data_IF_579243230453
#
_entry.id   IF_579243230453
#
_cell.length_a   1.000
_cell.length_b   1.000
_cell.length_c   1.000
_cell.angle_alpha   90.00
_cell.angle_beta   90.00
_cell.angle_gamma   90.00
#
_symmetry.space_group_name_H-M   'P 1'
#
loop_
_entity.id
_entity.type
_entity.pdbx_description
1 polymer ?
#
# COMPACT_ATOMS: atom_id res chain seq x y z
N UNK A 1 -31.27 11.35 0.65
CA UNK A 1 -30.00 10.81 1.96
C UNK A 1 -29.52 9.78 1.09
N UNK A 2 -28.25 9.71 0.72
CA UNK A 2 -27.56 8.67 -0.59
C UNK A 2 -26.78 7.63 1.14
N UNK A 3 -27.49 6.63 0.84
CA UNK A 3 -26.22 5.54 1.95
C UNK A 3 -24.91 5.66 0.97
N UNK A 4 -23.84 5.22 2.32
CA UNK A 4 -22.94 5.23 1.65
C UNK A 4 -22.29 3.59 1.18
N UNK A 5 -22.04 3.70 -0.13
CA UNK A 5 -21.99 2.79 -0.77
C UNK A 5 -20.97 1.50 -0.28
N UNK A 6 -21.21 0.16 -0.04
CA UNK A 6 -20.04 -0.91 0.17
C UNK A 6 -18.70 -0.71 0.81
N UNK A 7 -18.42 0.43 -0.68
CA UNK A 7 -16.71 0.56 -1.22
C UNK A 7 -16.08 0.57 -0.07
N UNK A 8 -16.92 1.05 1.15
CA UNK A 8 -15.96 1.91 1.95
C UNK A 8 -15.69 0.97 3.44
N UNK A 9 -16.28 -0.39 3.02
CA UNK A 9 -16.23 -1.60 4.19
C UNK A 9 -14.85 -2.17 4.19
N UNK A 10 -14.17 -2.12 3.07
CA UNK A 10 -12.52 -3.17 2.67
C UNK A 10 -11.35 -2.55 3.55
N UNK A 11 -10.98 -3.59 4.16
CA UNK A 11 -10.03 -3.75 4.70
C UNK A 11 -8.78 -3.68 3.84
N UNK A 12 -8.27 -2.77 3.48
CA UNK A 12 -6.98 -3.03 2.64
C UNK A 12 -5.17 -1.90 3.43
N UNK A 13 -5.07 -2.36 4.04
CA UNK A 13 -3.80 -2.08 4.68
C UNK A 13 -3.06 -0.99 5.05
N UNK A 14 -3.30 -0.94 3.04
CA UNK A 14 -2.10 0.57 2.67
C UNK A 14 -3.02 1.36 2.49
N UNK A 15 -4.66 1.80 2.25
CA UNK A 15 -5.32 2.73 2.69
C UNK A 15 -5.53 3.42 3.91
N UNK A 16 -5.15 2.62 5.15
CA UNK A 16 -5.48 2.90 6.34
C UNK A 16 -5.02 4.09 6.82
N UNK A 17 -3.64 4.78 6.75
CA UNK A 17 -2.97 5.59 7.59
C UNK A 17 -2.45 6.72 6.45
N UNK A 18 -2.41 6.73 4.98
CA UNK A 18 -2.29 7.51 3.71
C UNK A 18 -3.45 8.55 3.78
N UNK A 19 -3.32 9.66 5.08
CA UNK A 19 -4.56 11.10 4.89
C UNK A 19 -3.63 12.35 4.24
N UNK A 20 -2.91 12.69 3.62
CA UNK A 20 -1.99 13.23 3.20
C UNK A 20 -1.53 13.29 1.62
N UNK A 21 -2.47 12.87 0.72
CA UNK A 21 -1.64 12.46 -0.46
C UNK A 21 -1.55 13.69 -1.40
N UNK A 22 -1.28 14.09 -2.45
CA UNK A 22 -1.31 15.10 -3.13
C UNK A 22 -2.24 14.52 -4.34
N UNK A 23 -3.08 15.64 -4.25
CA UNK A 23 -4.40 15.30 -4.81
C UNK A 23 -4.12 15.55 -6.67
N UNK A 24 -3.34 16.34 -7.01
CA UNK A 24 -2.88 15.95 -8.45
C UNK A 24 -1.26 16.10 -8.80
N UNK A 25 -0.87 15.04 -9.50
CA UNK A 25 0.35 14.34 -9.68
C UNK A 25 0.64 14.06 -11.39
N UNK A 26 2.05 14.84 -11.87
CA UNK A 26 2.17 14.25 -13.26
C UNK A 26 1.99 12.68 -13.18
N UNK A 27 1.33 11.71 -14.38
CA UNK A 27 1.57 10.72 -14.27
C UNK A 27 2.67 10.56 -15.05
N UNK A 28 3.49 8.80 -14.92
CA UNK A 28 5.05 8.65 -14.93
C UNK A 28 4.49 8.12 -16.25
N UNK A 29 4.93 9.27 -17.43
CA UNK A 29 4.61 9.12 -18.99
C UNK A 29 3.25 8.28 -19.13
N UNK A 30 2.43 8.18 -20.27
CA UNK A 30 1.14 7.75 -20.33
C UNK A 30 1.13 5.96 -20.56
N UNK A 31 2.53 5.23 -20.47
CA UNK A 31 2.85 4.56 -20.97
C UNK A 31 3.04 3.00 -19.59
N UNK A 32 2.88 3.98 -18.46
CA UNK A 32 3.21 3.14 -17.31
C UNK A 32 1.99 3.46 -16.43
N UNK A 33 2.34 1.89 -16.03
CA UNK A 33 0.48 1.35 -15.68
C UNK A 33 1.16 0.87 -13.64
N UNK A 34 0.52 1.97 -12.97
CA UNK A 34 1.08 1.52 -11.63
C UNK A 34 -0.41 1.95 -10.13
N UNK A 35 -0.78 0.84 -9.40
CA UNK A 35 -1.87 1.09 -8.46
C UNK A 35 -1.31 2.31 -7.40
N UNK A 36 -2.40 3.49 -7.25
CA UNK A 36 -2.58 4.33 -6.60
C UNK A 36 -2.91 3.55 -5.26
N UNK A 37 -1.68 3.77 -4.30
CA UNK A 37 -1.60 3.38 -3.22
C UNK A 37 -2.71 3.82 -1.93
N UNK A 38 -3.01 5.10 -2.55
CA UNK A 38 -3.73 5.62 -1.87
C UNK A 38 -5.51 5.59 -2.27
N UNK A 39 -5.45 5.86 -3.34
CA UNK A 39 -7.16 5.74 -4.04
C UNK A 39 -7.52 4.26 -4.43
N UNK A 40 -6.36 2.97 -4.86
CA UNK A 40 -6.51 1.90 -4.55
C UNK A 40 -7.23 1.79 -6.25
N UNK A 41 -6.89 2.21 -6.94
CA UNK A 41 -7.37 2.52 -8.56
C UNK A 41 -6.07 2.29 -9.49
N UNK A 42 -5.96 2.82 -10.82
CA UNK A 42 -5.23 3.38 -11.69
C UNK A 42 -5.17 4.97 -11.26
N UNK A 43 -3.69 5.55 -11.68
CA UNK A 43 -4.07 6.97 -11.26
C UNK A 43 -4.86 7.64 -12.69
N UNK A 44 -5.65 8.51 -11.75
CA UNK A 44 -6.57 9.56 -12.65
C UNK A 44 -5.95 9.82 -14.26
N UNK A 45 -6.34 9.85 -15.27
CA UNK A 45 -5.80 10.31 -16.84
C UNK A 45 -5.81 12.03 -16.63
N UNK A 46 -6.18 12.40 -15.43
CA UNK A 46 -6.00 13.83 -15.56
C UNK A 46 -4.87 15.02 -15.38
N UNK A 47 -4.64 15.60 -16.72
CA UNK A 47 -3.22 16.49 -17.03
C UNK A 47 -3.43 17.20 -15.70
N UNK A 48 -3.05 16.99 -14.73
CA UNK A 48 -2.84 18.20 -13.74
C UNK A 48 -1.82 19.05 -14.06
N UNK A 49 -1.58 20.24 -13.28
CA UNK A 49 -0.62 21.12 -13.56
C UNK A 49 0.37 20.75 -12.40
N UNK A 50 2.34 20.62 -12.71
CA UNK A 50 2.41 20.65 -11.42
C UNK A 50 2.73 21.64 -10.72
N UNK A 51 2.70 21.04 -8.91
CA UNK A 51 2.26 22.20 -7.81
C UNK A 51 4.37 22.66 -8.21
N UNK A 52 5.04 23.98 -7.67
CA UNK A 52 5.77 24.10 -8.13
C UNK A 52 6.44 23.92 -6.27
N UNK A 53 7.69 23.55 -6.42
CA UNK A 53 8.60 23.21 -5.57
C UNK A 53 8.56 23.60 -3.97
N UNK A 54 8.21 24.59 -4.24
CA UNK A 54 8.07 25.34 -2.66
C UNK A 54 6.64 25.44 -2.43
N UNK A 55 5.58 25.06 -3.08
CA UNK A 55 4.26 24.80 -2.80
C UNK A 55 4.07 23.21 -2.29
N UNK A 56 4.88 22.73 -2.66
CA UNK A 56 5.11 21.24 -2.31
C UNK A 56 5.67 21.51 -0.84
N UNK A 57 6.37 21.67 -0.96
CA UNK A 57 7.44 22.22 0.31
C UNK A 57 6.69 22.13 1.17
N UNK A 58 5.75 23.45 0.94
CA UNK A 58 4.89 24.50 2.22
C UNK A 58 3.71 23.37 3.04
N UNK A 59 3.52 22.55 1.72
CA UNK A 59 2.14 21.52 1.45
C UNK A 59 2.61 20.57 2.75
N UNK A 60 3.25 19.97 2.82
CA UNK A 60 4.43 19.09 3.63
C UNK A 60 4.39 19.53 4.78
N UNK A 61 5.18 20.64 5.24
CA UNK A 61 5.50 21.61 6.45
C UNK A 61 4.08 21.51 7.16
N UNK A 62 3.03 22.09 6.48
CA UNK A 62 1.73 21.83 7.11
C UNK A 62 0.71 20.26 7.74
N UNK A 63 1.81 19.87 7.25
CA UNK A 63 1.21 18.06 7.36
C UNK A 63 1.68 17.55 9.48
N UNK A 64 1.07 17.05 9.80
CA UNK A 64 1.73 16.67 10.92
C UNK A 64 1.53 14.65 11.13
N UNK A 65 1.14 14.25 9.89
CA UNK A 65 1.27 12.63 9.96
C UNK A 65 1.87 12.43 8.69
N UNK A 66 1.46 11.20 8.16
CA UNK A 66 2.40 10.78 6.97
C UNK A 66 1.98 10.85 5.77
N UNK A 67 2.97 11.95 5.22
CA UNK A 67 2.63 12.49 3.53
C UNK A 67 3.25 10.66 2.38
N UNK A 68 2.15 10.80 1.76
CA UNK A 68 2.72 9.84 0.47
C UNK A 68 2.84 10.71 -0.90
N UNK A 69 4.05 9.94 -1.54
CA UNK A 69 4.48 10.49 -2.54
C UNK A 69 4.29 9.61 -3.77
N UNK A 70 3.57 9.56 -4.91
CA UNK A 70 3.13 9.33 -5.90
C UNK A 70 4.83 8.91 -6.64
N UNK A 71 4.70 7.87 -7.82
CA UNK A 71 5.94 7.98 -9.08
C UNK A 71 6.05 9.38 -9.34
N UNK A 72 6.70 9.57 -9.73
CA UNK A 72 7.36 11.04 -10.44
C UNK A 72 8.30 10.84 -11.81
N UNK A 73 7.76 11.37 -13.13
CA UNK A 73 8.20 11.32 -14.16
C UNK A 73 10.01 12.11 -14.40
N UNK A 74 10.78 11.43 -14.87
CA UNK A 74 12.20 11.97 -13.99
C UNK A 74 12.71 13.64 -14.23
N UNK A 75 11.95 14.12 -15.04
CA UNK A 75 12.17 15.59 -15.05
C UNK A 75 11.49 16.32 -13.76
N UNK A 76 10.58 15.39 -13.65
CA UNK A 76 10.06 15.93 -11.82
C UNK A 76 11.08 15.94 -10.93
N UNK A 77 12.01 14.44 -10.68
CA UNK A 77 12.69 14.53 -9.91
C UNK A 77 13.35 15.67 -8.70
N UNK A 78 13.38 16.65 -9.21
CA UNK A 78 13.54 17.89 -8.27
C UNK A 78 12.99 18.18 -7.19
N UNK A 79 11.10 17.94 -7.69
CA UNK A 79 10.45 17.74 -6.87
C UNK A 79 10.54 16.65 -5.26
N UNK A 80 10.70 15.49 -5.95
CA UNK A 80 10.60 14.30 -5.19
C UNK A 80 11.80 14.86 -3.97
N UNK A 81 13.20 15.62 -4.36
CA UNK A 81 14.32 16.00 -3.56
C UNK A 81 13.70 17.10 -2.73
N UNK A 82 13.03 18.04 -3.15
CA UNK A 82 12.28 19.27 -2.54
C UNK A 82 11.15 18.63 -1.22
N UNK A 83 10.29 17.80 -1.36
CA UNK A 83 9.51 17.12 -0.88
C UNK A 83 10.59 16.23 0.06
N UNK A 84 11.08 15.45 0.08
CA UNK A 84 11.92 14.44 0.92
C UNK A 84 12.96 16.00 1.57
N UNK A 85 13.71 16.86 1.69
CA UNK A 85 13.73 17.58 2.66
C UNK A 85 13.41 18.36 3.31
N UNK A 86 11.90 19.22 2.44
CA UNK A 86 10.90 19.34 3.87
C UNK A 86 10.66 18.46 4.47
N UNK A 87 10.17 17.25 4.31
CA UNK A 87 9.50 16.34 5.55
C UNK A 87 10.45 16.24 6.35
N UNK A 88 12.13 15.63 6.04
CA UNK A 88 12.91 15.55 6.92
C UNK A 88 12.99 16.59 7.99
N UNK A 89 13.47 17.88 7.74
CA UNK A 89 13.50 19.24 8.41
C UNK A 89 11.90 19.34 9.16
N UNK A 90 10.89 18.45 8.82
CA UNK A 90 9.42 18.80 9.80
C UNK A 90 9.53 17.44 10.33
N UNK A 91 10.27 16.50 10.54
CA UNK A 91 9.96 15.56 11.04
C UNK A 91 9.20 14.52 10.84
N UNK A 92 8.74 15.01 9.49
CA UNK A 92 7.37 14.30 8.80
C UNK A 92 7.58 12.49 7.98
N UNK A 93 7.25 11.90 8.54
CA UNK A 93 7.65 10.86 7.29
C UNK A 93 6.91 10.86 6.18
N UNK A 94 7.84 10.12 4.84
CA UNK A 94 6.86 9.39 4.01
C UNK A 94 6.89 8.24 3.82
N UNK A 95 5.76 7.92 2.92
CA UNK A 95 5.33 7.06 2.03
C UNK A 95 5.90 7.02 0.71
N UNK A 96 6.89 6.66 0.38
CA UNK A 96 7.45 6.80 -1.40
C UNK A 96 6.98 5.64 -1.99
N UNK A 97 6.19 5.76 -3.39
CA UNK A 97 6.17 4.56 -4.25
C UNK A 97 6.76 4.95 -5.50
N UNK A 98 7.26 4.17 -6.14
CA UNK A 98 8.48 4.16 -7.24
C UNK A 98 7.88 2.74 -8.17
N UNK A 99 7.58 3.52 -9.43
CA UNK A 99 7.32 2.58 -10.76
C UNK A 99 8.66 1.45 -10.88
N UNK A 100 8.33 -0.08 -10.51
CA UNK A 100 9.16 -1.00 -11.10
C UNK A 100 9.32 -1.27 -12.74
N UNK A 101 9.96 -0.95 -13.39
CA UNK A 101 10.36 -1.53 -14.93
C UNK A 101 11.14 -2.62 -14.91
N UNK A 102 11.24 -3.58 -15.67
CA UNK A 102 12.70 -4.24 -16.51
C UNK A 102 12.25 -3.98 -17.46
N UNK A 103 13.40 -3.65 -18.08
CA UNK A 103 13.48 -3.63 -19.47
C UNK A 103 12.94 -4.84 -20.31
N UNK A 104 12.85 -4.84 -21.37
CA UNK A 104 12.37 -5.98 -22.23
C UNK A 104 13.87 -6.26 -22.53
N UNK A 105 14.44 -7.65 -22.12
CA UNK A 105 15.40 -8.93 -21.96
C UNK A 105 16.80 -8.49 -21.10
N UNK A 106 16.09 -7.23 -19.86
CA UNK A 106 17.25 -7.17 -19.15
C UNK A 106 16.74 -8.27 -17.86
N UNK A 107 17.76 -8.05 -16.83
CA UNK A 107 17.54 -8.69 -15.50
C UNK A 107 17.67 -8.26 -14.62
N UNK A 108 17.23 -6.58 -14.06
CA UNK A 108 18.45 -6.06 -12.99
C UNK A 108 17.21 -4.57 -12.99
N UNK A 109 16.70 -5.23 -11.64
CA UNK A 109 15.65 -4.37 -10.88
C UNK A 109 16.57 -3.14 -10.39
N UNK A 110 18.10 -3.40 -10.48
CA UNK A 110 19.00 -2.65 -10.15
C UNK A 110 18.71 -0.98 -10.59
N UNK A 111 18.23 -0.61 -11.58
CA UNK A 111 17.64 0.35 -12.06
C UNK A 111 16.67 0.83 -11.58
N UNK A 112 15.98 0.55 -10.39
CA UNK A 112 14.86 1.29 -9.92
C UNK A 112 15.45 2.35 -9.50
N UNK A 113 16.57 2.36 -8.86
CA UNK A 113 17.07 3.58 -7.82
C UNK A 113 17.06 4.70 -9.14
N UNK A 114 16.11 5.44 -9.00
CA UNK A 114 16.19 7.28 -9.07
C UNK A 114 17.36 6.79 -8.29
N UNK A 115 18.53 7.89 -8.91
CA UNK A 115 19.53 8.04 -7.88
C UNK A 115 19.33 9.00 -6.88
N UNK A 116 19.51 8.31 -6.00
CA UNK A 116 19.24 9.33 -4.80
C UNK A 116 18.41 8.51 -3.72
N UNK A 117 17.67 7.25 -3.57
CA UNK A 117 16.79 6.39 -2.82
C UNK A 117 17.95 5.89 -1.80
N UNK A 118 19.43 5.49 -2.14
CA UNK A 118 20.33 5.01 -0.89
C UNK A 118 20.38 6.40 0.35
N UNK A 119 20.49 7.43 -0.28
CA UNK A 119 20.41 8.95 0.88
C UNK A 119 19.22 9.11 1.04
N UNK A 120 18.28 8.43 1.61
CA UNK A 120 17.23 8.57 1.90
C UNK A 120 16.98 8.55 3.32
N UNK A 121 16.44 9.88 4.29
CA UNK A 121 16.45 9.53 5.67
C UNK A 121 16.04 7.95 6.57
N UNK A 122 16.37 8.42 7.52
CA UNK A 122 15.18 6.73 7.88
C UNK A 122 14.19 6.78 8.61
N UNK A 123 13.48 7.63 8.29
CA UNK A 123 12.31 7.85 8.56
C UNK A 123 11.22 7.89 7.15
N UNK A 124 11.54 7.78 6.07
CA UNK A 124 10.83 6.98 5.06
C UNK A 124 10.46 5.66 4.77
N UNK A 125 9.42 5.07 4.80
CA UNK A 125 9.17 3.83 3.67
C UNK A 125 9.18 4.20 2.28
N UNK A 126 10.02 3.56 1.54
CA UNK A 126 9.51 3.03 0.05
C UNK A 126 9.14 1.78 -0.08
N UNK A 127 8.29 1.58 -0.91
CA UNK A 127 7.54 0.87 -1.33
C UNK A 127 7.74 1.22 -2.92
N UNK A 128 8.02 -0.36 -3.70
CA UNK A 128 8.34 -0.71 -4.89
C UNK A 128 6.64 -1.07 -5.65
N UNK A 129 6.07 -0.30 -6.87
CA UNK A 129 5.03 -1.07 -7.37
C UNK A 129 5.37 -1.42 -8.57
N UNK A 130 5.40 -3.05 -8.57
CA UNK A 130 5.52 -3.82 -9.33
C UNK A 130 4.48 -3.84 -10.63
N UNK A 131 3.33 -3.51 -10.42
CA UNK A 131 2.28 -3.95 -10.96
C UNK A 131 2.15 -4.21 -12.23
N UNK A 132 2.98 -3.89 -13.64
CA UNK A 132 2.99 -4.25 -14.49
C UNK A 132 4.28 -4.88 -14.56
N UNK A 133 5.25 -5.55 -14.23
CA UNK A 133 5.86 -6.40 -14.09
C UNK A 133 5.91 -7.68 -13.72
N UNK A 134 4.82 -7.60 -12.12
CA UNK A 134 4.58 -8.57 -11.70
C UNK A 134 3.25 -9.29 -12.11
N UNK A 135 2.53 -8.52 -12.56
CA UNK A 135 1.19 -9.28 -13.46
C UNK A 135 1.58 -9.58 -14.89
N UNK A 136 3.07 -9.42 -15.53
CA UNK A 136 3.54 -9.92 -16.87
C UNK A 136 3.89 -11.42 -16.37
N UNK A 137 4.85 -11.31 -14.97
CA UNK A 137 5.27 -12.37 -14.34
C UNK A 137 4.56 -13.33 -13.77
N UNK A 138 3.21 -13.10 -13.13
CA UNK A 138 2.10 -14.10 -12.57
C UNK A 138 2.02 -15.01 -14.88
N UNK A 139 1.49 -14.08 -15.29
CA UNK A 139 0.88 -14.69 -16.35
C UNK A 139 2.21 -15.75 -17.42
N UNK A 140 3.55 -15.32 -17.41
CA UNK A 140 4.45 -16.39 -17.38
C UNK A 140 4.90 -17.61 -16.54
N UNK A 141 4.50 -17.19 -15.02
CA UNK A 141 4.55 -17.89 -14.10
C UNK A 141 3.64 -19.57 -14.60
N UNK A 142 2.01 -18.74 -14.74
CA UNK A 142 0.80 -19.63 -14.99
C UNK A 142 1.09 -20.41 -16.01
N UNK A 143 1.66 -20.25 -17.41
CA UNK A 143 2.43 -20.79 -18.41
C UNK A 143 3.13 -21.64 -18.14
N UNK A 144 3.87 -21.23 -17.60
CA UNK A 144 5.21 -22.41 -16.96
C UNK A 144 4.32 -23.42 -16.16
N UNK A 145 3.56 -23.68 -15.17
CA UNK A 145 2.84 -24.26 -14.49
C UNK A 145 1.65 -24.73 -15.44
N UNK A 146 1.34 -24.09 -16.60
CA UNK A 146 0.32 -25.21 -17.07
C UNK A 146 1.14 -26.10 -17.90
N UNK A 147 1.96 -25.95 -18.50
CA UNK A 147 3.06 -26.65 -19.15
C UNK A 147 3.73 -27.71 -18.12
N UNK A 148 3.43 -27.38 -17.00
CA UNK A 148 4.61 -28.94 -16.24
C UNK A 148 6.07 -28.42 -15.46
N UNK A 149 5.94 -27.25 -16.56
CA UNK A 149 7.98 -26.45 -16.19
C UNK A 149 8.35 -26.59 -15.10
N UNK A 150 9.57 -26.66 -14.50
CA UNK A 150 9.80 -25.95 -12.95
C UNK A 150 10.06 -24.23 -13.34
N UNK A 151 9.70 -23.65 -12.26
CA UNK A 151 9.96 -22.58 -12.35
C UNK A 151 11.23 -21.96 -12.88
N UNK A 152 11.37 -21.28 -13.63
CA UNK A 152 12.36 -20.58 -13.81
C UNK A 152 12.54 -19.36 -12.57
N UNK A 153 13.95 -19.03 -12.38
CA UNK A 153 13.86 -17.69 -11.02
C UNK A 153 14.06 -16.41 -11.96
N UNK A 154 13.21 -15.26 -12.75
CA UNK A 154 13.29 -14.61 -13.46
C UNK A 154 14.23 -13.20 -13.08
N UNK A 155 14.32 -12.89 -11.62
CA UNK A 155 15.35 -12.32 -10.80
C UNK A 155 16.62 -13.20 -11.20
N UNK A 156 17.79 -12.11 -11.19
CA UNK A 156 19.19 -12.13 -10.24
C UNK A 156 18.93 -12.46 -8.88
N UNK A 157 20.04 -12.95 -8.56
CA UNK A 157 20.16 -12.89 -6.70
C UNK A 157 19.93 -11.69 -5.92
N UNK A 158 19.11 -11.29 -5.19
CA UNK A 158 18.98 -9.89 -4.45
C UNK A 158 18.59 -8.93 -4.95
N UNK A 159 18.60 -8.15 -6.51
CA UNK A 159 18.38 -7.55 -6.86
C UNK A 159 17.43 -6.19 -6.30
N UNK A 160 16.05 -7.15 -4.85
CA UNK A 160 15.35 -6.65 -4.15
C UNK A 160 15.86 -6.37 -2.68
N UNK A 161 16.69 -6.25 -2.58
CA UNK A 161 17.18 -6.07 -1.17
C UNK A 161 16.32 -5.28 -0.36
N UNK A 162 15.94 -5.78 0.89
CA UNK A 162 15.67 -4.72 1.59
C UNK A 162 14.07 -4.11 1.06
N UNK A 163 13.65 -4.42 0.08
CA UNK A 163 12.55 -3.50 -0.69
C UNK A 163 11.46 -4.27 0.53
N UNK A 164 10.26 -3.10 0.24
CA UNK A 164 8.88 -3.36 0.66
C UNK A 164 8.47 -3.05 -1.14
N UNK A 165 7.30 -4.51 -2.19
CA UNK A 165 6.92 -4.71 -3.35
C UNK A 165 5.45 -4.74 -2.93
N UNK A 166 4.72 -3.95 -3.82
CA UNK A 166 3.37 -3.93 -3.94
C UNK A 166 2.89 -5.21 -4.42
N UNK A 167 2.10 -6.05 -4.37
CA UNK A 167 1.76 -6.87 -5.20
C UNK A 167 0.18 -7.20 -5.68
N UNK A 168 -0.26 -6.84 -6.76
CA UNK A 168 -2.01 -6.28 -7.32
C UNK A 168 -2.64 -8.07 -6.85
N UNK A 169 -3.68 -7.68 -6.47
CA UNK A 169 -4.53 -9.25 -6.28
C UNK A 169 -5.50 -8.52 -7.10
N UNK A 170 -5.78 -9.34 -8.59
CA UNK A 170 -6.99 -9.42 -9.12
C UNK A 170 -7.30 -11.05 -8.77
N UNK A 171 -8.98 -10.57 -8.80
CA UNK A 171 -9.47 -12.21 -8.60
C UNK A 171 -9.72 -12.96 -9.60
N UNK A 172 -9.28 -14.55 -9.39
CA UNK A 172 -9.06 -15.43 -9.90
C UNK A 172 -7.59 -15.80 -10.91
N UNK A 173 -6.94 -14.55 -10.55
CA UNK A 173 -5.53 -14.29 -11.07
C UNK A 173 -4.27 -14.12 -10.21
N UNK A 174 -3.97 -13.00 -9.92
CA UNK A 174 -2.73 -12.64 -8.89
C UNK A 174 -3.40 -13.33 -7.27
N UNK A 175 -4.06 -13.67 -6.78
CA UNK A 175 -4.66 -14.21 -5.81
C UNK A 175 -4.91 -15.76 -5.61
N UNK A 176 -4.69 -16.55 -7.01
CA UNK A 176 -4.49 -17.88 -6.85
C UNK A 176 -3.63 -18.58 -6.04
N UNK A 177 -3.60 -19.62 -4.80
CA UNK A 177 -2.85 -20.04 -3.85
C UNK A 177 -1.77 -20.91 -4.92
N UNK A 178 -2.11 -21.42 -6.00
CA UNK A 178 -1.30 -22.29 -6.89
C UNK A 178 -0.37 -21.55 -7.50
N UNK A 179 -0.10 -19.84 -7.88
CA UNK A 179 0.75 -18.69 -8.16
C UNK A 179 1.12 -18.39 -7.01
N UNK A 180 0.26 -18.23 -5.71
CA UNK A 180 1.04 -16.93 -4.35
C UNK A 180 2.47 -17.77 -3.97
N UNK A 181 2.35 -19.25 -4.03
CA UNK A 181 3.40 -19.45 -3.24
C UNK A 181 4.68 -19.41 -4.29
N UNK A 182 4.86 -19.89 -5.95
CA UNK A 182 6.31 -20.18 -6.52
C UNK A 182 6.33 -18.59 -6.49
N UNK A 183 5.40 -17.28 -6.66
CA UNK A 183 5.36 -16.09 -6.74
C UNK A 183 6.19 -15.47 -5.40
N UNK A 184 6.10 -16.20 -4.47
CA UNK A 184 6.46 -14.97 -3.21
C UNK A 184 7.75 -15.49 -3.25
N UNK A 185 8.07 -16.99 -3.25
CA UNK A 185 9.60 -17.65 -3.16
C UNK A 185 10.46 -17.26 -4.44
N UNK A 186 10.05 -16.60 -5.28
CA UNK A 186 10.91 -15.56 -6.23
C UNK A 186 11.00 -14.22 -5.80
N UNK A 187 10.14 -13.74 -5.05
CA UNK A 187 10.48 -12.43 -4.40
C UNK A 187 11.22 -12.59 -2.94
N UNK A 188 10.98 -13.64 -2.02
CA UNK A 188 12.22 -13.79 -1.48
C UNK A 188 13.39 -14.03 -1.95
N UNK A 189 13.66 -15.04 -2.66
CA UNK A 189 14.75 -15.36 -3.49
C UNK A 189 15.28 -13.99 -4.35
N UNK A 190 14.85 -13.41 -4.17
CA UNK A 190 15.01 -11.89 -4.76
C UNK A 190 15.59 -10.97 -3.96
N UNK A 191 15.68 -11.12 -2.56
CA UNK A 191 16.11 -10.32 -1.51
C UNK A 191 14.92 -9.67 -1.06
N UNK A 192 13.79 -9.81 -1.51
CA UNK A 192 12.76 -8.61 -0.72
C UNK A 192 12.08 -9.21 0.31
N UNK A 193 12.30 -7.83 1.01
CA UNK A 193 12.25 -7.99 2.92
C UNK A 193 10.04 -8.39 2.98
N UNK A 194 9.67 -7.84 2.55
CA UNK A 194 8.69 -7.55 2.43
C UNK A 194 7.37 -7.50 1.60
N UNK A 195 6.07 -7.93 1.47
CA UNK A 195 5.24 -7.72 0.19
C UNK A 195 3.90 -7.55 0.18
N UNK A 196 3.14 -6.58 0.18
CA UNK A 196 2.29 -5.86 0.61
C UNK A 196 1.22 -6.30 -0.31
N UNK A 197 -0.15 -6.87 0.33
CA UNK A 197 -1.25 -7.25 -1.03
C UNK A 197 -2.07 -6.11 -1.48
N UNK A 198 -2.56 -6.04 -2.43
CA UNK A 198 -2.95 -4.52 -2.84
C UNK A 198 -4.45 -5.03 -3.97
N UNK A 199 -5.76 -5.38 -3.70
CA UNK A 199 -6.62 -5.24 -4.57
C UNK A 199 -7.19 -4.48 -5.08
N UNK A 200 -7.19 -4.38 -6.14
CA UNK A 200 -7.31 -3.60 -7.59
C UNK A 200 -8.76 -2.96 -7.45
N UNK A 201 -9.03 -1.61 -6.89
CA UNK A 201 -10.38 -1.43 -7.30
C UNK A 201 -10.60 -0.38 -8.55
N UNK A 202 -10.72 -1.29 -9.54
CA UNK A 202 -11.10 -0.36 -10.95
C UNK A 202 -12.12 -0.39 -11.44
N UNK A 203 -12.81 0.65 -11.92
CA UNK A 203 -13.66 0.88 -12.79
C UNK A 203 -13.59 0.29 -14.00
N UNK A 204 -15.13 0.03 -15.14
CA UNK A 204 -14.94 0.14 -16.25
C UNK A 204 -13.88 0.88 -17.40
N UNK A 205 -13.71 1.56 -17.22
CA UNK A 205 -12.42 2.40 -17.92
C UNK A 205 -11.16 1.84 -17.69
N UNK A 206 -11.14 2.00 -16.49
CA UNK A 206 -9.77 1.82 -15.54
C UNK A 206 -9.14 0.21 -16.06
N UNK A 207 -10.63 -1.11 -16.36
CA UNK A 207 -10.07 -2.34 -16.61
C UNK A 207 -10.09 -2.73 -18.05
N UNK A 208 -10.79 -1.72 -18.92
CA UNK A 208 -10.28 -1.62 -20.15
C UNK A 208 -8.80 -1.58 -20.64
N UNK A 209 -8.41 -0.29 -19.72
CA UNK A 209 -7.37 0.35 -19.98
C UNK A 209 -5.78 -0.61 -19.65
N UNK A 210 -6.07 -1.22 -18.81
CA UNK A 210 -5.39 -2.22 -18.03
C UNK A 210 -5.13 -3.35 -19.09
N UNK A 211 -6.75 -4.34 -19.32
CA UNK A 211 -6.36 -5.17 -20.51
C UNK A 211 -5.64 -5.21 -21.94
N UNK A 212 -5.98 -3.73 -22.30
CA UNK A 212 -5.50 -3.15 -23.57
C UNK A 212 -3.85 -3.63 -23.31
N UNK A 213 -2.97 -2.97 -22.33
CA UNK A 213 -2.15 -2.75 -22.07
C UNK A 213 -1.32 -4.27 -22.10
N UNK A 214 -2.22 -5.10 -21.12
CA UNK A 214 -1.80 -6.86 -21.04
C UNK A 214 -1.87 -7.68 -22.40
N UNK A 215 -2.59 -7.07 -22.69
CA UNK A 215 -2.78 -8.10 -24.26
C UNK A 215 -1.96 -8.68 -24.69
N UNK A 216 -0.67 -8.02 -24.90
CA UNK A 216 0.62 -8.79 -25.24
C UNK A 216 1.36 -9.51 -24.74
N UNK A 217 0.88 -9.68 -22.84
CA UNK A 217 1.62 -10.77 -22.25
C UNK A 217 0.22 -11.41 -21.84
N UNK A 218 -1.00 -10.86 -21.94
CA UNK A 218 -1.99 -12.08 -21.21
C UNK A 218 -3.16 -12.08 -22.33
N UNK A 219 -3.55 -12.46 -23.05
CA UNK A 219 -4.07 -12.81 -24.27
C UNK A 219 -5.58 -12.62 -23.82
N UNK A 220 -5.76 -12.92 -22.59
CA UNK A 220 -7.32 -13.06 -21.95
C UNK A 220 -7.63 -12.02 -20.64
N UNK A 221 -6.66 -11.12 -20.87
CA UNK A 221 -6.79 -10.21 -20.00
C UNK A 221 -8.57 -9.31 -19.74
N UNK A 222 -8.67 -9.04 -21.06
CA UNK A 222 -9.87 -8.53 -21.01
C UNK A 222 -10.97 -9.56 -20.34
N UNK A 223 -11.25 -10.81 -21.11
CA UNK A 223 -12.28 -11.40 -20.20
C UNK A 223 -12.01 -12.02 -18.67
N UNK A 224 -10.61 -11.88 -17.79
CA UNK A 224 -10.24 -12.07 -16.54
C UNK A 224 -10.79 -10.81 -15.86
N UNK A 225 -10.66 -9.65 -16.25
CA UNK A 225 -10.91 -8.62 -15.75
C UNK A 225 -12.32 -8.07 -16.29
N UNK A 226 -13.01 -8.65 -16.83
CA UNK A 226 -14.72 -8.05 -17.38
C UNK A 226 -15.47 -9.78 -16.62
N UNK A 227 -15.12 -10.45 -16.78
CA UNK A 227 -15.76 -11.62 -16.97
C UNK A 227 -15.20 -12.91 -16.11
N UNK A 228 -14.10 -12.40 -15.24
CA UNK A 228 -13.74 -13.33 -13.92
C UNK A 228 -14.50 -13.38 -13.00
N UNK A 229 -14.53 -14.44 -11.95
CA UNK A 229 -15.23 -14.13 -10.63
C UNK A 229 -15.06 -13.04 -9.78
N UNK A 230 -16.71 -12.75 -9.83
CA UNK A 230 -16.31 -11.14 -8.65
C UNK A 230 -16.71 -11.11 -7.22
N UNK A 231 -15.35 -12.64 -7.01
CA UNK A 231 -15.59 -12.20 -5.51
C UNK A 231 -14.29 -11.95 -5.02
N UNK A 232 -14.52 -11.35 -3.85
CA UNK A 232 -13.27 -10.64 -3.72
C UNK A 232 -12.35 -11.11 -3.46
N UNK A 233 -10.87 -10.82 -3.78
CA UNK A 233 -9.30 -11.33 -3.78
C UNK A 233 -9.27 -11.76 -2.25
N UNK A 234 -8.91 -13.67 -2.22
CA UNK A 234 -8.60 -13.86 -0.69
C UNK A 234 -7.38 -13.21 -0.20
N UNK A 235 -7.28 -12.21 0.38
CA UNK A 235 -5.67 -12.26 1.21
C UNK A 235 -5.38 -13.26 2.41
N UNK A 236 -5.87 -14.34 2.72
CA UNK A 236 -5.35 -14.87 3.40
C UNK A 236 -4.58 -15.81 2.98
N UNK A 237 -5.29 -16.63 1.65
CA UNK A 237 -4.00 -17.37 0.82
C UNK A 237 -2.90 -16.79 0.86
N UNK A 238 -2.94 -15.40 -0.21
CA UNK A 238 -1.88 -14.38 0.05
C UNK A 238 -0.73 -14.12 1.57
N UNK A 239 -1.51 -13.85 2.59
CA UNK A 239 -0.42 -14.17 4.05
C UNK A 239 0.07 -15.79 3.77
N UNK A 240 -0.61 -16.69 4.11
CA UNK A 240 0.04 -17.78 4.23
C UNK A 240 1.37 -18.10 3.34
N UNK A 241 0.94 -17.41 2.04
CA UNK A 241 1.66 -17.75 1.03
C UNK A 241 3.15 -16.72 1.47
N UNK A 242 3.19 -15.46 1.81
CA UNK A 242 3.90 -14.80 2.05
C UNK A 242 5.32 -15.19 3.76
N UNK A 243 3.92 -15.76 4.38
CA UNK A 243 4.97 -16.01 5.61
C UNK A 243 5.31 -17.11 5.27
N UNK A 244 4.96 -18.66 4.58
CA UNK A 244 5.87 -19.64 4.12
C UNK A 244 7.28 -19.19 3.63
N UNK A 245 6.85 -18.13 2.72
CA UNK A 245 8.48 -17.68 2.11
C UNK A 245 9.47 -16.51 3.05
N UNK A 246 8.95 -16.64 4.25
CA UNK A 246 9.53 -15.85 5.25
C UNK A 246 9.41 -14.48 5.09
N UNK A 247 8.40 -13.65 4.55
CA UNK A 247 8.20 -12.29 4.15
C UNK A 247 7.32 -11.88 5.03
N UNK A 248 7.72 -10.37 5.18
CA UNK A 248 6.85 -9.91 5.99
C UNK A 248 5.68 -9.30 5.00
N UNK A 249 4.29 -9.28 5.42
CA UNK A 249 3.39 -8.76 4.80
C UNK A 249 2.49 -7.76 5.09
N UNK A 250 2.77 -6.98 5.98
CA UNK A 250 2.61 -5.39 6.78
C UNK A 250 3.09 -4.55 6.30
N UNK A 251 2.82 -3.10 5.74
CA UNK A 251 3.40 -2.10 5.55
C UNK A 251 3.12 -1.47 6.91
N UNK A 252 4.34 -1.38 7.82
CA UNK A 252 4.26 -0.42 9.21
C UNK A 252 3.85 1.18 9.08
N UNK A 253 3.20 1.52 10.03
CA UNK A 253 2.83 3.25 9.83
C UNK A 253 4.17 3.91 10.39
N UNK A 254 4.59 4.73 9.73
CA UNK A 254 5.50 5.48 10.26
C UNK A 254 4.81 6.19 11.37
N UNK A 255 5.68 6.67 12.46
CA UNK A 255 5.37 7.41 13.36
C UNK A 255 5.95 9.10 13.24
N UNK A 256 5.56 10.27 12.92
CA UNK A 256 6.14 11.17 13.33
C UNK A 256 6.91 11.77 14.12
N UNK A 257 8.50 12.21 14.25
CA UNK A 257 9.10 12.38 14.21
C UNK A 257 8.74 13.89 16.00
N UNK A 258 9.15 13.76 17.09
CA UNK A 258 8.56 14.97 17.84
C UNK A 258 8.92 16.42 17.28
N UNK A 259 8.17 17.54 17.47
CA UNK A 259 6.90 17.23 18.68
C UNK A 259 5.86 17.58 17.93
N UNK A 260 4.61 16.02 18.21
CA UNK A 260 3.57 16.04 18.12
C UNK A 260 2.53 16.09 19.69
N UNK A 261 1.45 16.90 19.29
CA UNK A 261 0.77 16.40 20.75
C UNK A 261 0.79 15.19 21.49
N UNK A 262 0.79 14.94 22.44
CA UNK A 262 0.69 13.17 23.13
C UNK A 262 -0.81 12.72 22.76
N UNK A 263 -1.99 13.48 22.84
CA UNK A 263 -2.94 13.11 22.24
C UNK A 263 -3.23 13.03 21.26
N UNK A 264 -2.37 13.60 19.84
CA UNK A 264 -2.21 12.95 18.59
C UNK A 264 -1.32 12.03 18.51
N UNK A 265 -0.03 11.17 19.25
CA UNK A 265 0.48 10.09 19.01
C UNK A 265 -0.17 8.98 19.46
N UNK A 266 -1.07 9.62 20.53
CA UNK A 266 -1.40 8.17 21.62
C UNK A 266 -2.73 7.39 20.35
N UNK A 267 -3.34 8.65 19.55
CA UNK A 267 -5.01 8.32 18.87
C UNK A 267 -3.68 7.53 17.93
N UNK A 268 -2.41 7.83 17.42
CA UNK A 268 -2.33 7.19 15.74
C UNK A 268 -1.65 5.69 16.43
N UNK A 269 -1.02 6.43 17.95
CA UNK A 269 -0.52 4.76 18.23
C UNK A 269 -1.22 3.54 18.48
N UNK A 270 -2.28 3.64 18.59
CA UNK A 270 -4.10 3.09 19.20
C UNK A 270 -4.53 2.36 17.77
N UNK A 271 -4.31 3.43 17.00
CA UNK A 271 -4.72 3.31 15.20
C UNK A 271 -3.71 2.04 14.59
N UNK A 272 -3.05 2.47 15.03
CA UNK A 272 -1.92 1.23 13.99
C UNK A 272 -2.02 0.23 14.88
N UNK A 273 -2.15 -0.25 16.21
CA UNK A 273 -2.25 -1.46 17.26
C UNK A 273 -4.00 -1.94 16.53
N UNK A 274 -4.94 -0.97 16.33
CA UNK A 274 -5.87 -2.00 15.89
C UNK A 274 -5.75 -2.59 14.49
N UNK A 275 -4.47 -1.77 13.41
CA UNK A 275 -4.78 -2.12 12.62
C UNK A 275 -3.91 -3.44 12.45
N UNK A 276 -3.16 -3.72 13.12
CA UNK A 276 -2.16 -5.01 13.74
C UNK A 276 -3.12 -6.15 14.27
N UNK A 277 -4.22 -5.47 15.20
CA UNK A 277 -5.47 -6.66 14.98
C UNK A 277 -6.38 -7.20 14.12
N UNK A 278 -6.27 -6.55 13.32
CA UNK A 278 -7.41 -6.57 11.92
C UNK A 278 -6.36 -7.05 10.89
N UNK A 279 -5.37 -7.00 11.31
CA UNK A 279 -4.78 -8.50 9.87
C UNK A 279 -4.27 -9.38 10.88
N UNK A 280 -4.35 -9.84 12.25
CA UNK A 280 -3.94 -10.91 12.77
C UNK A 280 -5.72 -11.73 13.14
N UNK A 281 -6.41 -10.92 12.41
CA UNK A 281 -8.18 -11.48 13.26
C UNK A 281 -8.23 -12.32 12.04
N UNK A 282 -8.46 -13.84 12.33
CA UNK A 282 -8.97 -15.10 11.38
C UNK A 282 -10.40 -14.70 10.93
N UNK A 283 -11.20 -13.77 11.49
CA UNK A 283 -12.56 -13.16 11.05
C UNK A 283 -12.97 -12.32 11.81
N UNK A 284 -13.51 -11.06 11.21
CA UNK A 284 -14.33 -9.91 11.93
C UNK A 284 -13.25 -8.62 11.74
N UNK A 285 -12.09 -8.92 10.96
CA UNK A 285 -10.87 -7.75 11.26
C UNK A 285 -11.18 -6.49 10.72
N UNK A 286 -12.33 -6.40 9.53
CA UNK A 286 -13.15 -5.42 9.66
C UNK A 286 -13.57 -4.33 10.81
N UNK A 287 -13.88 -4.63 12.04
CA UNK A 287 -14.19 -4.00 12.90
C UNK A 287 -13.01 -2.94 13.36
N UNK A 288 -11.90 -3.75 13.67
CA UNK A 288 -10.91 -3.08 14.01
C UNK A 288 -10.30 -1.94 12.90
N UNK A 289 -10.39 -2.51 11.54
CA UNK A 289 -9.90 -1.56 10.49
C UNK A 289 -10.87 -0.23 10.51
N UNK A 290 -12.15 -0.46 10.88
CA UNK A 290 -13.23 0.59 10.81
C UNK A 290 -12.63 1.97 11.95
N UNK A 291 -12.47 0.96 13.05
CA UNK A 291 -12.45 1.64 14.47
C UNK A 291 -10.56 2.40 14.14
N UNK A 292 -9.76 1.78 13.58
CA UNK A 292 -8.46 2.97 13.17
C UNK A 292 -8.51 3.62 12.15
N UNK A 293 -9.66 3.83 11.07
CA UNK A 293 -10.30 4.39 10.55
C UNK A 293 -10.93 5.68 10.69
N UNK A 294 -11.63 5.27 12.02
CA UNK A 294 -12.25 6.61 12.73
C UNK A 294 -11.14 7.33 13.52
N UNK A 295 -10.24 6.76 14.76
CA UNK A 295 -9.24 7.35 15.06
C UNK A 295 -8.65 8.39 14.85
N UNK A 296 -8.14 7.87 13.24
CA UNK A 296 -7.45 8.21 12.59
C UNK A 296 -8.15 10.07 12.31
N UNK A 297 -8.89 9.82 11.32
CA UNK A 297 -9.74 11.16 10.86
C UNK A 297 -10.32 11.99 11.84
N UNK A 298 -10.66 11.41 13.06
CA UNK A 298 -11.19 12.52 13.66
C UNK A 298 -10.54 12.88 15.20
N UNK A 299 -9.41 12.64 15.22
CA UNK A 299 -8.39 13.08 15.96
C UNK A 299 -8.80 12.75 17.76
N UNK A 300 -9.73 11.80 17.85
CA UNK A 300 -10.27 11.44 19.29
C UNK A 300 -9.18 11.36 20.10
N UNK A 301 -9.66 12.28 21.38
CA UNK A 301 -8.55 12.28 22.24
C UNK A 301 -9.32 10.99 23.06
N UNK A 302 -8.51 9.98 23.21
CA UNK A 302 -8.99 8.39 23.46
C UNK A 302 -8.82 8.87 25.12
N UNK A 303 -8.16 8.66 25.63
CA UNK A 303 -7.60 8.89 27.06
C UNK A 303 -8.41 10.12 27.63
N UNK A 304 -9.25 11.25 27.31
CA UNK A 304 -10.08 12.14 27.86
C UNK A 304 -11.61 10.74 27.59
N UNK A 305 -11.95 10.55 26.23
CA UNK A 305 -12.63 9.36 26.51
C UNK A 305 -12.98 8.37 27.53
N UNK A 306 -12.15 7.51 27.50
CA UNK A 306 -11.54 6.72 28.93
C UNK A 306 -12.18 7.45 30.26
N UNK A 307 -11.35 8.02 30.66
CA UNK A 307 -11.50 8.97 31.71
C UNK A 307 -12.96 9.33 31.67
N UNK A 308 -13.52 9.50 31.13
CA UNK A 308 -14.96 10.20 31.06
C UNK A 308 -15.85 8.83 30.76
N UNK A 309 -15.75 8.03 30.73
CA UNK A 309 -16.50 6.51 30.74
C UNK A 309 -17.59 6.72 29.13
N UNK A 310 -16.63 7.71 28.07
CA UNK A 310 -17.52 8.11 27.22
C UNK A 310 -16.94 6.90 26.18
N UNK A 311 -16.35 6.26 26.00
CA UNK A 311 -15.78 4.96 25.13
C UNK A 311 -17.22 4.03 24.67
N UNK A 312 -18.05 4.19 25.64
CA UNK A 312 -18.85 3.28 25.12
C UNK A 312 -20.36 4.43 24.36
N UNK A 313 -20.13 5.31 23.61
CA UNK A 313 -20.62 6.63 23.53
C UNK A 313 -20.23 6.85 21.68
N UNK A 314 -18.77 6.07 21.71
CA UNK A 314 -18.16 5.70 20.20
C UNK A 314 -19.10 4.51 19.39
N UNK A 315 -20.36 5.16 18.17
CA UNK A 315 -21.06 3.87 18.17
C UNK A 315 -20.68 3.40 16.60
N UNK A 316 -19.13 3.34 16.15
CA UNK A 316 -18.13 2.39 15.46
C UNK A 316 -17.88 1.64 16.66
N UNK A 317 -17.28 1.58 17.72
CA UNK A 317 -16.96 0.57 18.91
C UNK A 317 -17.78 -0.40 18.80
N UNK A 318 -17.70 -1.38 17.81
CA UNK A 318 -18.25 -2.97 18.40
C UNK A 318 -17.63 -3.38 19.44
N UNK A 319 -18.28 -4.42 20.06
CA UNK A 319 -17.48 -5.13 21.35
C UNK A 319 -16.10 -6.01 21.00
N UNK A 320 -15.43 -6.23 20.00
CA UNK A 320 -14.46 -6.68 19.93
C UNK A 320 -13.19 -5.82 19.69
N UNK A 321 -13.18 -4.48 19.22
CA UNK A 321 -12.62 -3.20 19.02
C UNK A 321 -12.80 -2.69 20.26
N UNK A 322 -13.76 -2.52 20.67
CA UNK A 322 -13.91 -1.89 22.28
C UNK A 322 -12.97 -2.46 23.36
N UNK A 323 -12.69 -3.85 23.54
CA UNK A 323 -12.17 -4.52 24.54
C UNK A 323 -10.79 -4.46 23.77
N UNK A 324 -10.37 -4.46 22.74
CA UNK A 324 -9.02 -4.53 22.01
C UNK A 324 -8.73 -2.51 22.81
N UNK A 325 -9.17 -1.87 22.54
CA UNK A 325 -9.15 -0.17 22.71
C UNK A 325 -8.69 -0.72 24.56
N UNK A 326 -9.86 -0.97 25.08
CA UNK A 326 -9.58 -1.01 26.91
C UNK A 326 -8.46 -1.55 27.17
N UNK A 327 -8.31 -2.89 26.70
CA UNK A 327 -6.84 -3.59 26.86
C UNK A 327 -5.42 -2.55 26.59
N UNK A 328 -5.56 -2.16 25.44
CA UNK A 328 -4.55 -1.12 24.88
C UNK A 328 -4.48 0.15 26.10
N UNK A 329 -5.47 0.32 26.62
CA UNK A 329 -5.27 2.02 27.37
C UNK A 329 -4.63 1.16 28.90
N UNK A 330 -5.14 0.01 29.19
CA UNK A 330 -4.90 -0.79 30.74
C UNK A 330 -3.46 -0.44 30.79
N UNK A 331 -2.84 -0.94 29.36
CA UNK A 331 -1.42 -1.10 29.03
C UNK A 331 -0.94 -0.23 28.96
N UNK A 332 -0.99 1.08 28.88
CA UNK A 332 -0.27 2.31 28.20
C UNK A 332 -1.00 3.64 28.84
N UNK A 333 -2.11 3.55 29.83
CA UNK A 333 -2.94 4.58 30.24
C UNK A 333 -2.29 5.05 31.30
N UNK A 334 -1.49 4.43 32.08
CA UNK A 334 -0.83 4.90 33.40
C UNK A 334 0.38 6.39 32.91
N UNK A 335 -0.42 6.94 33.13
CA UNK A 335 0.15 8.30 33.39
C UNK A 335 -0.93 9.50 34.19
#
# INVERSE_FOLDING_TARGET
>A
MTTPGLREHVAEPANLWIRHSFSRWPVSGDDEVWCDLAAGGLPPSTAGSLPAAANAAEGVRSVTDVVYVPPLAADCMHLFRSIGEAAAEAGVPLLIQIVGTIPAGGSSLRELAAPGLADLPSNQVVAVDLLDTLVRHAAALREELRERRQPSLPFEPAPLQGVTVVWPLVSDWTDQPGLLEPAMARLAAAGTRRVVPRALQLDARERRLLAERLQSAWPEAFDALFHGDDSRPDHSAFWCAAEAAGLEHRLPRPLPALPLPSRLRRSRELAGHLIELGDAAATHGDVYYRAARFLDRNEVDIDAAAREGNLGVLPWLEDPARVAVEAWLAKHGGE
#
